data_IF_464830959177
#
_entry.id   IF_464830959177
#
_cell.length_a   1.000
_cell.length_b   1.000
_cell.length_c   1.000
_cell.angle_alpha   90.00
_cell.angle_beta   90.00
_cell.angle_gamma   90.00
#
_symmetry.space_group_name_H-M   'P 1'
#
loop_
_entity.id
_entity.type
_entity.pdbx_description
1 polymer ?
#
# COMPACT_ATOMS: atom_id res chain seq x y z
N UNK A 1 -15.33 -15.41 18.38
CA UNK A 1 -15.37 -16.54 16.90
C UNK A 1 -13.92 -15.55 16.64
N UNK A 2 -12.56 -16.41 16.24
CA UNK A 2 -11.45 -15.81 15.52
C UNK A 2 -10.02 -15.75 16.74
N UNK A 3 -10.77 -16.68 18.09
CA UNK A 3 -9.35 -16.55 18.69
C UNK A 3 -8.37 -17.24 17.99
N UNK A 4 -7.15 -16.91 17.37
CA UNK A 4 -6.46 -18.00 17.47
C UNK A 4 -5.56 -19.02 18.07
N UNK A 5 -5.72 -19.16 19.36
CA UNK A 5 -4.83 -20.21 19.78
C UNK A 5 -6.10 -21.01 20.58
N UNK A 6 -7.07 -21.49 19.75
CA UNK A 6 -8.06 -22.26 20.02
C UNK A 6 -8.47 -22.99 18.70
N UNK A 7 -8.88 -24.12 18.61
CA UNK A 7 -9.48 -24.97 17.28
C UNK A 7 -10.64 -24.39 16.76
N UNK A 8 -11.00 -24.23 15.36
CA UNK A 8 -12.19 -23.53 15.27
C UNK A 8 -13.03 -24.75 15.32
N UNK A 9 -14.17 -23.91 15.49
CA UNK A 9 -15.48 -24.26 15.80
C UNK A 9 -16.13 -25.00 14.44
N UNK A 10 -16.99 -25.91 13.72
CA UNK A 10 -17.23 -25.93 12.55
C UNK A 10 -18.43 -24.80 12.21
N UNK A 11 -19.34 -24.80 13.29
CA UNK A 11 -20.20 -23.39 12.83
C UNK A 11 -20.16 -22.28 12.85
N UNK A 12 -18.74 -21.92 13.16
CA UNK A 12 -18.01 -20.62 13.48
C UNK A 12 -17.58 -20.69 11.85
N UNK A 13 -16.63 -21.43 11.47
CA UNK A 13 -16.21 -21.29 9.95
C UNK A 13 -17.46 -21.30 9.18
N UNK A 14 -18.67 -21.49 9.48
CA UNK A 14 -19.74 -21.21 8.43
C UNK A 14 -20.07 -20.29 8.18
N UNK A 15 -19.96 -19.63 9.59
CA UNK A 15 -20.66 -18.37 9.87
C UNK A 15 -19.98 -16.93 8.83
N UNK A 16 -18.16 -17.30 9.33
CA UNK A 16 -17.13 -16.56 8.84
C UNK A 16 -17.05 -16.74 7.08
N UNK A 17 -17.57 -17.64 6.43
CA UNK A 17 -17.43 -18.22 5.36
C UNK A 17 -18.63 -17.42 4.31
N UNK A 18 -19.81 -17.61 5.00
CA UNK A 18 -21.25 -16.78 4.91
C UNK A 18 -21.03 -15.27 4.81
N UNK A 19 -20.13 -14.77 5.62
CA UNK A 19 -19.97 -13.38 5.94
C UNK A 19 -18.99 -13.00 4.77
N UNK A 20 -17.99 -13.65 4.15
CA UNK A 20 -17.17 -13.49 3.27
C UNK A 20 -17.85 -13.43 2.22
N UNK A 21 -18.75 -14.36 2.15
CA UNK A 21 -19.32 -14.68 0.43
C UNK A 21 -20.18 -13.09 0.19
N UNK A 22 -21.13 -12.83 1.77
CA UNK A 22 -22.07 -11.48 1.82
C UNK A 22 -21.21 -10.43 1.06
N UNK A 23 -20.01 -10.23 1.83
CA UNK A 23 -19.10 -8.91 1.80
C UNK A 23 -18.23 -9.71 0.38
N UNK A 24 -18.25 -10.39 -0.32
CA UNK A 24 -17.36 -10.73 -1.86
C UNK A 24 -18.79 -10.09 -2.40
N UNK A 25 -20.28 -10.26 -2.57
CA UNK A 25 -21.36 -10.18 -3.08
C UNK A 25 -21.52 -8.21 -3.51
N UNK A 26 -21.24 -7.90 -1.92
CA UNK A 26 -21.10 -6.31 -1.78
C UNK A 26 -20.28 -5.74 -2.61
N UNK A 27 -18.85 -6.55 -2.73
CA UNK A 27 -17.74 -5.93 -3.51
C UNK A 27 -17.99 -5.87 -4.90
N UNK A 28 -18.95 -6.97 -6.02
CA UNK A 28 -18.98 -7.09 -6.87
C UNK A 28 -19.96 -6.46 -7.25
N UNK A 29 -20.88 -6.16 -6.42
CA UNK A 29 -22.18 -5.20 -7.13
C UNK A 29 -21.37 -3.64 -6.68
N UNK A 30 -21.11 -3.20 -6.54
CA UNK A 30 -20.08 -1.91 -6.03
C UNK A 30 -19.19 -2.17 -7.24
N UNK A 31 -18.76 -2.72 -7.88
CA UNK A 31 -17.24 -2.87 -8.72
C UNK A 31 -18.67 -2.73 -9.97
N UNK A 32 -19.72 -3.88 -10.07
CA UNK A 32 -20.38 -3.64 -11.86
C UNK A 32 -20.99 -1.98 -11.60
N UNK A 33 -21.68 -1.52 -10.46
CA UNK A 33 -22.09 -0.16 -10.52
C UNK A 33 -21.27 0.90 -10.85
N UNK A 34 -20.06 0.83 -10.29
CA UNK A 34 -19.23 1.63 -10.44
C UNK A 34 -18.39 2.05 -12.00
N UNK A 35 -18.04 0.71 -12.74
CA UNK A 35 -17.62 0.81 -13.74
C UNK A 35 -18.60 0.43 -14.97
N UNK A 36 -20.19 0.11 -14.64
CA UNK A 36 -21.38 -0.02 -16.11
C UNK A 36 -20.87 -0.69 -16.93
N UNK A 37 -21.28 -0.12 -17.63
CA UNK A 37 -20.57 -0.73 -19.25
C UNK A 37 -19.28 -0.63 -19.43
N UNK A 38 -18.54 -0.14 -19.14
CA UNK A 38 -17.16 -0.79 -19.50
C UNK A 38 -16.58 -1.23 -19.04
N UNK A 39 -17.25 -2.00 -17.85
CA UNK A 39 -16.73 -3.23 -17.53
C UNK A 39 -17.00 -4.38 -18.54
N UNK A 40 -15.56 -5.44 -18.79
CA UNK A 40 -15.99 -6.27 -19.59
C UNK A 40 -15.76 -7.85 -18.73
N UNK A 41 -16.91 -8.08 -18.09
CA UNK A 41 -15.86 -9.58 -16.79
C UNK A 41 -16.31 -10.56 -17.87
N UNK A 42 -14.92 -11.06 -17.22
CA UNK A 42 -14.60 -12.59 -17.12
C UNK A 42 -14.75 -13.33 -16.04
N UNK A 43 -14.52 -14.98 -16.54
CA UNK A 43 -14.72 -16.43 -15.14
C UNK A 43 -13.94 -15.70 -14.57
N UNK A 44 -12.43 -15.07 -14.27
CA UNK A 44 -11.68 -14.13 -13.64
C UNK A 44 -11.66 -13.22 -12.68
N UNK A 45 -12.84 -12.02 -13.54
CA UNK A 45 -12.78 -10.77 -13.02
C UNK A 45 -13.30 -10.53 -11.26
N UNK A 46 -13.37 -11.92 -10.60
CA UNK A 46 -13.59 -11.76 -9.44
C UNK A 46 -13.46 -12.92 -8.44
N UNK A 47 -12.22 -13.88 -9.15
CA UNK A 47 -11.64 -14.88 -8.60
C UNK A 47 -10.33 -14.49 -7.56
N UNK A 48 -9.89 -12.55 -7.16
CA UNK A 48 -9.09 -12.76 -6.64
C UNK A 48 -7.46 -12.80 -7.46
N UNK A 49 -7.86 -12.93 -8.77
CA UNK A 49 -6.34 -12.70 -9.69
C UNK A 49 -6.15 -10.88 -9.77
N UNK A 50 -5.05 -11.37 -10.08
CA UNK A 50 -4.11 -9.33 -10.12
C UNK A 50 -4.05 -9.49 -11.05
N UNK A 51 -4.26 -8.06 -11.63
CA UNK A 51 -3.63 -7.76 -13.40
C UNK A 51 -2.71 -6.39 -13.71
N UNK A 52 -2.09 -6.86 -14.14
CA UNK A 52 -1.47 -5.57 -14.59
C UNK A 52 -2.56 -3.69 -15.01
N UNK A 53 -1.65 -3.02 -15.28
CA UNK A 53 -2.53 -1.91 -15.30
C UNK A 53 -2.58 -1.89 -17.31
N UNK A 54 -2.09 -2.22 -18.14
CA UNK A 54 -2.58 -2.85 -19.56
C UNK A 54 -3.71 -3.72 -19.50
N UNK A 55 -3.49 -4.78 -18.48
CA UNK A 55 -5.09 -5.72 -18.84
C UNK A 55 -6.02 -5.29 -18.45
N UNK A 56 -5.84 -4.51 -17.19
CA UNK A 56 -6.88 -4.12 -16.18
C UNK A 56 -8.22 -2.79 -17.05
N UNK A 57 -7.08 -2.16 -18.15
CA UNK A 57 -7.27 -0.57 -19.17
C UNK A 57 -8.69 -2.09 -19.57
N UNK A 58 -8.17 -2.80 -20.93
CA UNK A 58 -8.91 -3.81 -21.57
C UNK A 58 -9.88 -4.30 -20.73
N UNK A 59 -9.94 -5.18 -20.01
CA UNK A 59 -10.76 -5.13 -19.26
C UNK A 59 -12.05 -4.17 -18.61
N UNK A 60 -11.44 -3.17 -18.51
CA UNK A 60 -12.87 -1.82 -18.27
C UNK A 60 -12.37 -1.79 -17.05
N UNK A 61 -11.71 -2.26 -15.93
CA UNK A 61 -11.09 -1.92 -14.21
C UNK A 61 -10.62 -0.76 -14.03
N UNK A 62 -9.68 -0.25 -15.39
CA UNK A 62 -9.37 0.85 -15.36
C UNK A 62 -9.85 2.10 -16.08
N UNK A 63 -9.96 2.92 -16.52
CA UNK A 63 -9.76 3.83 -16.94
C UNK A 63 -8.48 4.55 -18.29
N UNK A 64 -7.46 4.17 -18.20
CA UNK A 64 -6.02 4.48 -18.59
C UNK A 64 -4.73 4.71 -18.03
N UNK A 65 -4.02 5.14 -18.54
CA UNK A 65 -2.83 5.58 -17.70
C UNK A 65 -2.66 6.37 -16.74
N UNK A 66 -1.68 7.38 -15.80
CA UNK A 66 -1.98 8.11 -15.25
C UNK A 66 -0.60 8.30 -14.74
N UNK A 67 0.20 9.23 -14.22
CA UNK A 67 0.45 10.20 -12.56
C UNK A 67 -0.56 10.54 -11.79
N UNK A 68 -0.09 10.69 -10.34
CA UNK A 68 -0.57 12.05 -9.72
C UNK A 68 -0.51 12.70 -10.01
N UNK A 69 0.37 13.64 -10.78
CA UNK A 69 0.18 14.86 -11.34
C UNK A 69 -0.35 14.77 -12.51
N UNK A 70 -0.49 14.16 -13.27
CA UNK A 70 -1.73 13.76 -14.91
C UNK A 70 -2.67 13.97 -14.09
N UNK A 71 -3.35 13.04 -13.35
CA UNK A 71 -4.71 12.89 -12.62
C UNK A 71 -5.32 14.20 -11.97
N UNK A 72 -4.11 14.51 -11.08
CA UNK A 72 -4.64 16.16 -10.41
C UNK A 72 -5.11 17.36 -11.41
N UNK A 73 -3.82 17.24 -12.46
CA UNK A 73 -4.43 18.68 -13.96
C UNK A 73 -5.50 18.57 -14.67
N UNK A 74 -5.04 16.92 -15.05
CA UNK A 74 -5.98 16.84 -16.33
C UNK A 74 -7.47 16.41 -15.80
N UNK A 75 -7.44 15.62 -15.00
CA UNK A 75 -8.83 15.26 -14.32
C UNK A 75 -9.61 15.55 -13.23
N UNK A 76 -9.13 16.23 -12.37
CA UNK A 76 -9.86 16.63 -11.14
C UNK A 76 -9.34 18.33 -11.87
N UNK A 77 -8.78 18.76 -12.26
CA UNK A 77 -8.62 20.11 -12.32
C UNK A 77 -8.14 20.70 -11.06
N UNK A 78 -6.93 19.99 -10.14
CA UNK A 78 -6.50 20.82 -8.97
C UNK A 78 -4.88 20.57 -8.98
N UNK A 79 -4.36 21.76 -9.17
CA UNK A 79 -3.03 21.46 -9.11
C UNK A 79 -2.61 21.65 -8.09
N UNK A 80 -2.81 22.14 -6.82
CA UNK A 80 -2.24 21.98 -5.48
C UNK A 80 -2.41 20.57 -5.01
N UNK A 81 -1.08 19.65 -5.31
CA UNK A 81 -0.99 18.48 -5.03
C UNK A 81 -0.31 18.27 -3.20
N UNK A 82 -0.79 18.19 -2.30
CA UNK A 82 -0.19 17.83 -0.38
C UNK A 82 0.42 16.44 -0.49
N UNK A 83 1.87 16.33 -0.41
CA UNK A 83 2.42 15.07 -0.20
C UNK A 83 2.55 14.79 1.02
N UNK A 84 1.66 14.34 1.76
CA UNK A 84 1.84 13.99 3.45
C UNK A 84 3.31 13.24 4.07
N UNK A 85 4.02 12.70 3.01
CA UNK A 85 5.41 11.47 3.08
C UNK A 85 6.23 12.24 3.81
N UNK A 86 6.20 12.17 5.12
CA UNK A 86 7.47 12.30 6.19
C UNK A 86 8.83 12.22 5.65
N UNK A 87 9.38 13.26 5.29
CA UNK A 87 10.45 13.93 4.49
C UNK A 87 11.55 14.28 5.66
N UNK A 88 12.87 13.30 6.11
CA UNK A 88 13.46 13.80 6.82
C UNK A 88 13.90 15.44 6.61
N UNK A 89 13.70 16.55 7.28
CA UNK A 89 14.44 18.08 7.08
C UNK A 89 15.73 17.78 6.57
N UNK A 90 16.44 18.96 6.11
CA UNK A 90 17.53 18.79 5.90
C UNK A 90 18.46 19.06 6.83
N UNK A 91 17.78 19.79 7.62
CA UNK A 91 18.74 20.02 9.12
C UNK A 91 18.84 18.54 10.18
N UNK A 92 17.81 17.57 9.68
CA UNK A 92 17.74 16.50 10.73
C UNK A 92 18.70 15.60 9.80
N UNK A 93 18.87 15.56 8.61
CA UNK A 93 19.91 15.17 7.82
C UNK A 93 21.14 15.40 8.05
N UNK A 94 21.40 16.48 8.28
CA UNK A 94 22.91 17.27 8.71
C UNK A 94 23.11 16.80 10.10
N UNK A 95 22.10 17.05 10.82
CA UNK A 95 22.59 16.92 12.10
C UNK A 95 23.15 15.01 12.56
N UNK A 96 22.49 14.31 12.00
CA UNK A 96 22.42 12.83 12.07
C UNK A 96 24.02 12.18 10.78
N UNK A 97 24.29 13.47 10.06
CA UNK A 97 25.69 13.17 9.80
C UNK A 97 26.83 13.76 10.72
N UNK A 98 26.30 15.10 11.41
CA UNK A 98 27.26 14.99 12.08
C UNK A 98 27.45 14.67 13.61
N UNK A 99 26.31 13.93 13.82
CA UNK A 99 26.74 13.22 14.87
C UNK A 99 27.09 12.09 14.80
N UNK A 100 26.80 11.28 13.82
CA UNK A 100 27.49 10.51 13.15
C UNK A 100 29.14 10.22 13.28
N UNK A 101 29.34 11.91 13.13
CA UNK A 101 30.75 11.92 12.38
C UNK A 101 31.68 12.26 13.93
N UNK A 102 31.06 13.14 14.49
CA UNK A 102 31.27 12.90 16.03
C UNK A 102 31.69 11.54 16.79
N UNK A 103 30.94 10.66 16.84
CA UNK A 103 30.85 9.49 17.44
C UNK A 103 31.76 9.07 17.06
N UNK A 104 31.87 8.61 15.03
CA UNK A 104 33.19 7.75 14.56
C UNK A 104 34.71 8.25 14.77
N UNK A 105 34.72 9.56 15.15
CA UNK A 105 36.17 10.00 15.75
C UNK A 105 35.95 10.09 17.31
N UNK A 106 35.38 9.79 17.75
CA UNK A 106 35.07 9.39 19.61
C UNK A 106 35.38 7.88 19.67
N UNK A 107 34.44 7.19 19.24
CA UNK A 107 34.95 5.84 19.11
C UNK A 107 36.44 5.20 18.56
N UNK A 108 37.12 5.35 17.64
CA UNK A 108 38.29 6.01 17.09
C UNK A 108 39.52 5.95 18.08
N UNK A 109 39.28 7.24 18.94
CA UNK A 109 39.80 7.61 19.76
C UNK A 109 39.98 6.89 21.19
N UNK A 110 38.60 6.56 21.39
CA UNK A 110 38.50 5.83 22.89
C UNK A 110 39.33 3.97 22.21
N UNK A 111 38.75 3.71 21.24
CA UNK A 111 39.82 2.40 20.78
C UNK A 111 41.26 2.44 20.31
N UNK A 112 41.63 3.65 20.21
CA UNK A 112 42.90 3.84 20.27
C UNK A 112 43.97 3.56 21.44
N UNK A 113 43.19 4.25 22.47
CA UNK A 113 43.23 4.37 23.92
C UNK A 113 43.41 3.40 24.40
N UNK A 114 42.53 2.07 23.99
CA UNK A 114 42.78 0.65 24.77
C UNK A 114 44.04 -0.21 24.54
N UNK A 115 44.39 0.44 22.89
CA UNK A 115 45.68 -0.30 22.99
C UNK A 115 47.03 -0.18 23.19
N UNK A 116 47.29 1.39 23.41
CA UNK A 116 48.33 1.65 24.47
C UNK A 116 48.84 1.06 26.02
N UNK A 117 48.04 0.36 25.94
CA UNK A 117 48.88 0.02 27.35
C UNK A 117 48.88 -1.83 27.36
#
# INVERSE_FOLDING_TARGET
FLDPFTDSKPEQQEFAKQMLAEIHQQFIQVVKAGRGKRLKETSDTFSGLVWNGQKSIELGLSDGYGSVESVARDVIKQENIVNFTLKEGFADRLAKRFGAGVMSQLGYAAHSSATLR
#
